data_IF_904264557754
#
_entry.id   IF_904264557754
#
_cell.length_a   1.000
_cell.length_b   1.000
_cell.length_c   1.000
_cell.angle_alpha   90.00
_cell.angle_beta   90.00
_cell.angle_gamma   90.00
#
_symmetry.space_group_name_H-M   'P 1'
#
loop_
_entity.id
_entity.type
_entity.pdbx_description
1 polymer ?
#
# COMPACT_ATOMS: atom_id res chain seq x y z
N UNK A 1 -55.78 3.25 30.64
CA UNK A 1 -54.96 3.39 30.16
C UNK A 1 -54.14 1.20 30.66
N UNK A 2 -53.91 1.15 29.11
CA UNK A 2 -52.88 0.01 29.13
C UNK A 2 -53.07 -0.18 27.73
N UNK A 3 -51.97 -0.78 27.09
CA UNK A 3 -51.06 -2.51 27.77
C UNK A 3 -49.83 -2.15 26.89
N UNK A 4 -48.77 -2.73 27.78
CA UNK A 4 -47.67 -3.52 26.96
C UNK A 4 -47.08 -4.23 28.30
N UNK A 5 -47.16 -5.51 27.90
CA UNK A 5 -46.42 -6.69 27.31
C UNK A 5 -45.58 -6.99 28.25
N UNK A 6 -46.09 -8.38 28.95
CA UNK A 6 -44.78 -9.70 29.53
C UNK A 6 -43.80 -9.66 28.93
N UNK A 7 -42.52 -9.33 29.76
CA UNK A 7 -41.26 -10.53 29.16
C UNK A 7 -40.97 -10.93 29.96
N UNK A 8 -40.68 -12.53 29.99
CA UNK A 8 -40.05 -13.29 30.87
C UNK A 8 -38.77 -13.47 31.12
N UNK A 9 -38.25 -13.57 32.30
CA UNK A 9 -36.84 -13.60 33.15
C UNK A 9 -36.23 -14.70 32.82
N UNK A 10 -34.79 -14.45 32.54
CA UNK A 10 -34.02 -15.94 32.53
C UNK A 10 -33.70 -16.55 33.80
N UNK A 11 -34.08 -17.62 34.08
CA UNK A 11 -33.56 -18.39 35.17
C UNK A 11 -32.39 -19.32 34.81
N UNK A 12 -31.13 -18.44 35.51
CA UNK A 12 -30.16 -19.45 35.64
C UNK A 12 -28.99 -18.74 36.11
N UNK A 13 -28.77 -18.78 37.82
CA UNK A 13 -27.64 -18.50 38.32
C UNK A 13 -26.91 -19.82 38.90
N UNK A 14 -25.52 -20.04 37.67
CA UNK A 14 -24.67 -20.81 38.65
C UNK A 14 -23.47 -20.04 38.55
N UNK A 15 -23.01 -20.11 39.87
CA UNK A 15 -21.50 -19.96 40.10
C UNK A 15 -21.21 -20.83 40.18
N UNK A 16 -19.53 -20.76 39.96
CA UNK A 16 -18.29 -21.75 40.63
C UNK A 16 -17.29 -21.35 39.58
N UNK A 17 -15.79 -21.05 40.27
CA UNK A 17 -14.80 -21.03 39.85
C UNK A 17 -13.86 -20.64 39.08
N UNK A 18 -13.36 -19.41 38.41
CA UNK A 18 -11.74 -19.71 38.87
C UNK A 18 -10.69 -20.77 38.06
N UNK A 19 -10.32 -20.09 37.19
CA UNK A 19 -9.38 -20.27 36.51
C UNK A 19 -8.14 -18.81 36.33
N UNK A 20 -7.58 -18.58 37.33
CA UNK A 20 -6.22 -17.56 36.97
C UNK A 20 -5.99 -18.01 35.38
N UNK A 21 -5.07 -16.95 34.78
CA UNK A 21 -4.27 -15.93 34.86
C UNK A 21 -4.97 -14.82 34.12
N UNK A 22 -4.70 -13.17 34.37
CA UNK A 22 -4.65 -12.27 33.34
C UNK A 22 -3.89 -11.78 34.52
N UNK A 23 -2.99 -11.11 34.65
CA UNK A 23 -1.87 -10.20 35.54
C UNK A 23 -1.17 -9.53 33.68
N UNK A 24 -1.35 -8.25 34.02
CA UNK A 24 -0.52 -7.71 33.71
C UNK A 24 -0.82 -6.74 32.80
N UNK A 25 -1.55 -5.13 33.24
CA UNK A 25 -0.72 -4.26 33.43
C UNK A 25 -0.91 -3.15 31.70
N UNK A 26 -1.39 -2.16 31.70
CA UNK A 26 -1.05 -1.37 30.29
C UNK A 26 -1.20 -1.85 28.90
N UNK A 27 -2.04 -1.42 27.66
CA UNK A 27 -1.93 -0.27 27.55
C UNK A 27 -2.93 -0.58 26.48
N UNK A 28 -4.03 0.73 26.34
CA UNK A 28 -4.34 1.26 25.30
C UNK A 28 -3.97 2.59 24.96
N UNK A 29 -2.94 2.67 23.65
CA UNK A 29 -3.30 2.39 22.49
C UNK A 29 -2.29 2.16 21.33
N UNK A 30 -2.55 0.59 20.79
CA UNK A 30 -2.00 0.57 19.92
C UNK A 30 -2.40 1.49 18.50
N UNK A 31 -1.33 2.43 18.55
CA UNK A 31 -0.96 3.29 17.48
C UNK A 31 -1.31 2.39 16.12
N UNK A 32 -2.60 2.64 15.25
CA UNK A 32 -2.69 1.81 14.20
C UNK A 32 -1.09 2.60 13.25
N UNK A 33 -0.37 0.69 13.43
CA UNK A 33 1.10 0.87 13.12
C UNK A 33 0.73 1.35 11.57
N UNK A 34 0.95 2.67 10.81
CA UNK A 34 0.91 3.18 9.94
C UNK A 34 1.57 2.04 8.84
N UNK A 35 0.65 1.18 8.23
CA UNK A 35 0.78 0.32 7.22
C UNK A 35 1.90 0.97 6.09
N UNK A 36 3.15 1.19 6.34
CA UNK A 36 4.07 1.81 5.15
C UNK A 36 4.02 0.52 4.73
N UNK A 37 3.05 0.33 2.90
CA UNK A 37 3.25 -0.61 2.21
C UNK A 37 4.99 -0.74 1.82
N UNK A 38 5.90 -1.42 2.52
CA UNK A 38 7.26 -1.41 2.27
C UNK A 38 7.06 -2.57 1.01
N UNK A 39 6.96 -2.13 0.17
CA UNK A 39 6.84 -3.13 -1.41
C UNK A 39 7.27 -2.35 -2.35
N UNK A 40 8.71 -2.79 -2.29
CA UNK A 40 10.05 -1.95 -2.95
C UNK A 40 9.73 -1.67 -4.41
N UNK A 41 9.17 -0.37 -4.92
CA UNK A 41 9.10 -0.43 -5.95
C UNK A 41 9.79 0.96 -6.42
N UNK A 42 11.09 0.81 -6.01
CA UNK A 42 12.61 1.47 -6.52
C UNK A 42 13.76 1.28 -6.73
N UNK A 43 13.79 0.03 -7.25
CA UNK A 43 14.62 0.11 -8.26
C UNK A 43 14.44 0.84 -9.43
N UNK A 44 15.08 2.20 -9.48
CA UNK A 44 15.56 3.24 -10.27
C UNK A 44 16.61 2.18 -11.19
N UNK A 45 16.27 1.92 -12.84
CA UNK A 45 16.75 0.73 -12.97
C UNK A 45 18.67 1.37 -13.07
N UNK A 46 19.44 0.68 -12.42
CA UNK A 46 21.35 1.04 -12.69
C UNK A 46 21.58 0.53 -13.22
N UNK A 47 20.85 0.34 -14.83
CA UNK A 47 21.09 0.14 -16.19
C UNK A 47 21.75 1.60 -16.56
N UNK A 48 22.99 2.11 -16.92
CA UNK A 48 23.59 2.99 -17.27
C UNK A 48 23.07 4.18 -18.42
N UNK A 49 22.46 3.03 -18.83
CA UNK A 49 20.99 3.45 -20.19
C UNK A 49 19.45 3.04 -19.77
N UNK A 50 18.96 4.08 -20.53
CA UNK A 50 17.67 3.99 -20.89
C UNK A 50 16.85 3.54 -21.87
N UNK A 51 16.09 2.18 -21.86
CA UNK A 51 15.66 2.08 -22.95
C UNK A 51 14.12 2.09 -22.97
N UNK A 52 13.45 2.03 -24.34
CA UNK A 52 11.93 2.37 -24.47
C UNK A 52 11.18 1.60 -23.68
N UNK A 53 11.79 0.04 -22.98
CA UNK A 53 10.83 -0.65 -22.24
C UNK A 53 10.95 -0.23 -21.01
N UNK A 54 11.88 0.52 -20.48
CA UNK A 54 12.19 1.35 -19.03
C UNK A 54 10.97 2.18 -18.75
N UNK A 55 9.97 2.51 -19.61
CA UNK A 55 8.79 3.45 -19.60
C UNK A 55 7.84 2.08 -18.69
N UNK A 56 7.73 1.44 -18.75
CA UNK A 56 6.87 -0.22 -18.49
C UNK A 56 7.12 -0.30 -17.13
N UNK A 57 7.89 0.66 -16.43
CA UNK A 57 8.47 0.36 -15.05
C UNK A 57 7.91 1.03 -14.53
N UNK A 58 7.74 1.15 -12.79
CA UNK A 58 7.53 2.17 -12.19
C UNK A 58 8.45 3.27 -11.91
N UNK A 59 8.68 4.45 -12.32
CA UNK A 59 7.03 5.12 -11.46
C UNK A 59 6.39 5.30 -13.18
N UNK A 60 6.62 5.73 -14.15
CA UNK A 60 6.67 5.85 -15.95
C UNK A 60 5.83 5.18 -16.17
N UNK A 61 5.10 3.66 -15.70
CA UNK A 61 3.94 3.33 -15.79
C UNK A 61 2.58 3.97 -15.22
N UNK A 62 2.82 4.28 -14.33
CA UNK A 62 1.94 5.01 -13.53
C UNK A 62 1.10 6.77 -14.49
N UNK A 63 2.37 7.29 -15.10
CA UNK A 63 2.10 8.07 -15.58
C UNK A 63 1.70 8.31 -17.15
N UNK A 64 1.27 6.97 -17.47
CA UNK A 64 1.04 6.50 -18.71
C UNK A 64 2.21 6.12 -19.40
N UNK A 65 3.58 5.80 -19.16
CA UNK A 65 4.68 4.74 -19.37
C UNK A 65 4.88 5.44 -21.04
N UNK A 66 5.22 4.26 -21.55
CA UNK A 66 5.47 4.27 -22.94
C UNK A 66 4.92 5.16 -23.89
N UNK A 67 3.72 4.57 -23.97
CA UNK A 67 2.87 5.43 -24.73
C UNK A 67 2.34 6.68 -24.30
N UNK A 68 2.54 7.43 -23.27
CA UNK A 68 2.43 8.98 -22.86
C UNK A 68 3.41 9.23 -23.30
N UNK A 69 5.12 8.67 -23.59
CA UNK A 69 6.82 9.63 -23.73
C UNK A 69 6.05 9.66 -25.14
N UNK A 70 5.54 8.46 -26.19
CA UNK A 70 5.44 9.08 -27.78
C UNK A 70 4.32 9.62 -27.81
N UNK A 71 3.26 10.14 -27.51
CA UNK A 71 2.37 11.10 -27.61
C UNK A 71 3.22 12.53 -26.99
N UNK A 72 4.15 12.69 -26.53
CA UNK A 72 4.91 13.73 -26.17
C UNK A 72 5.80 14.50 -27.01
N UNK A 73 6.53 12.83 -27.22
CA UNK A 73 7.87 13.50 -27.92
C UNK A 73 8.01 12.94 -29.13
N UNK A 74 7.05 11.84 -29.55
CA UNK A 74 6.85 11.37 -30.65
C UNK A 74 8.06 10.99 -31.47
N UNK A 75 8.49 11.17 -33.01
CA UNK A 75 9.49 10.47 -34.00
C UNK A 75 10.77 10.88 -32.89
N UNK A 76 10.87 12.34 -31.93
CA UNK A 76 11.90 12.70 -31.24
C UNK A 76 12.37 12.03 -30.25
N UNK A 77 11.76 11.04 -29.56
CA UNK A 77 12.02 10.15 -28.64
C UNK A 77 13.18 9.66 -28.56
N UNK A 78 13.32 8.58 -29.70
CA UNK A 78 14.54 7.68 -29.51
C UNK A 78 15.49 8.31 -29.87
N UNK A 79 15.99 10.11 -30.31
CA UNK A 79 17.08 10.57 -30.33
C UNK A 79 17.23 11.32 -29.02
N UNK A 80 16.34 11.18 -27.89
CA UNK A 80 16.30 11.90 -26.91
C UNK A 80 16.65 11.06 -25.98
N UNK A 81 16.72 9.90 -26.08
CA UNK A 81 16.89 8.78 -25.19
C UNK A 81 18.08 8.38 -25.33
N UNK A 82 18.93 8.62 -26.89
CA UNK A 82 20.23 8.14 -26.79
C UNK A 82 20.92 9.51 -26.40
N UNK A 83 20.33 10.97 -26.95
CA UNK A 83 21.43 11.79 -26.21
C UNK A 83 21.52 11.83 -24.52
N UNK A 84 20.20 11.19 -24.10
CA UNK A 84 19.90 10.76 -22.42
C UNK A 84 20.89 9.75 -21.99
N UNK A 85 21.14 8.81 -22.59
CA UNK A 85 22.22 7.83 -22.35
C UNK A 85 23.57 8.64 -22.69
N UNK A 86 24.03 9.11 -23.84
CA UNK A 86 25.10 9.55 -23.87
C UNK A 86 25.76 10.38 -22.85
N UNK A 87 25.18 11.04 -22.20
CA UNK A 87 25.27 11.83 -21.04
C UNK A 87 25.09 11.03 -19.78
N UNK A 88 24.43 10.09 -19.47
CA UNK A 88 24.68 8.93 -18.50
C UNK A 88 26.08 7.89 -19.06
N UNK A 89 26.16 7.97 -19.75
CA UNK A 89 27.73 7.14 -19.92
C UNK A 89 29.08 7.65 -20.12
N UNK A 90 28.72 8.97 -19.69
CA UNK A 90 30.33 10.16 -19.58
C UNK A 90 30.59 9.98 -18.24
#
# INVERSE_FOLDING_TARGET
MNPTRTTAAPTGRKRVAQGKEQSGSGVSPLIQQNNQSRDGSATFATSLSIEPDDFDAVPFNQHGGLGKAYQLFGEQLPKLLDELNEVLAA
#
